data_IF_728620629105
#
_entry.id   IF_728620629105
#
_cell.length_a   1.000
_cell.length_b   1.000
_cell.length_c   1.000
_cell.angle_alpha   90.00
_cell.angle_beta   90.00
_cell.angle_gamma   90.00
#
_symmetry.space_group_name_H-M   'P 1'
#
loop_
_entity.id
_entity.type
_entity.pdbx_description
1 polymer ?
#
# COMPACT_ATOMS: atom_id res chain seq x y z
N UNK A 1 10.24 20.96 57.83
CA UNK A 1 10.58 22.46 57.10
C UNK A 1 11.20 22.52 55.84
N UNK A 2 10.30 22.79 54.78
CA UNK A 2 11.65 23.24 53.47
C UNK A 2 11.54 24.86 53.93
N UNK A 3 12.24 25.74 52.68
CA UNK A 3 12.38 25.94 51.38
C UNK A 3 13.25 26.33 50.73
N UNK A 4 13.51 26.28 49.67
CA UNK A 4 14.85 27.29 49.09
C UNK A 4 15.33 27.25 47.45
N UNK A 5 14.63 27.13 46.34
CA UNK A 5 14.63 27.28 45.13
C UNK A 5 15.84 28.78 44.86
N UNK A 6 16.54 28.63 43.63
CA UNK A 6 16.29 29.55 42.18
C UNK A 6 17.72 28.93 41.80
N UNK A 7 17.13 28.90 40.10
CA UNK A 7 17.89 29.16 38.80
C UNK A 7 18.55 30.34 38.61
N UNK A 8 19.34 30.26 37.58
CA UNK A 8 19.54 31.01 36.14
C UNK A 8 21.09 31.51 35.68
N UNK A 9 21.40 30.89 34.24
CA UNK A 9 21.42 31.32 33.17
C UNK A 9 22.66 32.50 33.17
N UNK A 10 23.61 32.13 32.13
CA UNK A 10 24.60 32.71 31.25
C UNK A 10 25.56 34.17 31.23
N UNK A 11 26.34 33.89 31.12
CA UNK A 11 26.87 35.07 29.74
C UNK A 11 28.47 35.10 29.46
N UNK A 12 28.39 34.49 28.11
CA UNK A 12 29.90 34.80 27.70
C UNK A 12 30.36 36.68 27.09
N UNK A 13 31.46 36.61 27.29
CA UNK A 13 31.49 37.68 26.81
C UNK A 13 33.07 37.76 25.58
N UNK A 14 32.97 37.59 24.45
CA UNK A 14 33.86 37.58 23.45
C UNK A 14 34.78 38.72 23.22
N UNK A 15 36.35 38.65 23.44
CA UNK A 15 37.18 39.11 22.61
C UNK A 15 38.30 38.17 21.42
N UNK A 16 38.49 39.10 20.28
CA UNK A 16 39.41 38.91 19.30
C UNK A 16 40.87 38.58 19.49
N UNK A 17 41.54 37.83 19.47
CA UNK A 17 42.89 38.14 18.86
C UNK A 17 43.25 37.52 17.93
N UNK A 18 43.05 38.46 16.77
CA UNK A 18 44.07 38.44 15.78
C UNK A 18 45.47 37.55 15.39
N UNK A 19 45.45 36.45 14.80
CA UNK A 19 46.77 36.23 14.73
C UNK A 19 47.42 36.18 13.00
N UNK A 20 48.17 37.06 13.22
CA UNK A 20 48.76 37.50 12.13
C UNK A 20 49.62 35.77 10.83
N UNK A 21 49.82 35.93 10.00
CA UNK A 21 50.22 34.99 8.97
C UNK A 21 51.40 34.35 8.42
N UNK A 22 51.67 33.30 9.27
CA UNK A 22 52.88 32.46 9.08
C UNK A 22 52.61 31.32 7.80
N UNK A 23 53.54 31.82 7.21
CA UNK A 23 54.02 31.46 5.35
C UNK A 23 54.62 30.16 5.89
N UNK A 24 54.02 29.23 6.29
CA UNK A 24 54.97 27.32 6.32
C UNK A 24 54.05 27.15 5.21
N UNK A 25 55.10 26.86 4.29
CA UNK A 25 54.55 25.87 3.10
C UNK A 25 52.89 24.62 3.14
N UNK A 26 52.41 25.12 2.09
CA UNK A 26 50.65 24.43 2.83
C UNK A 26 51.25 22.63 2.93
N UNK A 27 51.19 22.27 4.38
CA UNK A 27 50.66 21.22 4.69
C UNK A 27 49.55 21.01 4.39
N UNK A 28 49.24 20.75 3.54
CA UNK A 28 48.05 20.30 2.16
C UNK A 28 47.52 18.81 3.10
N UNK A 29 46.11 18.90 3.99
CA UNK A 29 45.80 17.95 4.66
C UNK A 29 44.87 17.01 3.33
N UNK A 30 45.21 15.44 3.64
CA UNK A 30 44.59 14.66 2.67
C UNK A 30 43.06 14.28 2.28
N UNK A 31 42.67 15.19 3.29
CA UNK A 31 41.04 14.98 4.18
C UNK A 31 40.41 16.32 3.40
N UNK A 32 41.38 17.44 3.31
CA UNK A 32 40.57 18.75 3.08
C UNK A 32 41.37 19.13 1.55
N UNK A 33 40.01 18.93 0.86
CA UNK A 33 40.25 18.85 -0.53
C UNK A 33 40.49 20.39 -1.00
N UNK A 34 41.82 20.64 -2.08
CA UNK A 34 42.14 21.74 -2.41
C UNK A 34 40.94 22.72 -3.25
N UNK A 35 40.49 23.90 -2.86
CA UNK A 35 39.49 24.77 -3.54
C UNK A 35 39.98 25.25 -4.46
N UNK A 36 41.06 25.90 -4.65
CA UNK A 36 41.64 26.68 -5.65
C UNK A 36 42.21 25.94 -7.12
N UNK A 37 41.78 24.39 -6.91
CA UNK A 37 42.37 23.19 -7.97
C UNK A 37 40.57 22.86 -8.24
N UNK A 38 39.92 22.90 -7.17
CA UNK A 38 38.89 22.42 -7.01
C UNK A 38 37.32 22.78 -8.05
N UNK A 39 37.05 22.36 -9.34
CA UNK A 39 35.97 22.79 -10.15
C UNK A 39 34.81 23.03 -9.58
N UNK A 40 33.90 23.88 -9.16
CA UNK A 40 32.75 23.84 -7.84
C UNK A 40 31.55 23.30 -8.82
N UNK A 41 31.58 23.94 -10.26
CA UNK A 41 30.45 24.14 -10.87
C UNK A 41 30.27 22.71 -11.59
N UNK A 42 30.82 21.72 -12.01
CA UNK A 42 31.80 20.52 -12.20
C UNK A 42 31.05 19.60 -10.96
N UNK A 43 31.44 20.02 -9.85
CA UNK A 43 31.32 19.41 -8.51
C UNK A 43 29.59 19.36 -8.47
N UNK A 44 29.24 20.63 -8.74
CA UNK A 44 27.86 20.85 -8.24
C UNK A 44 26.77 20.11 -9.58
N UNK A 45 27.15 19.99 -10.80
CA UNK A 45 26.77 19.44 -11.59
C UNK A 45 26.69 17.58 -11.36
N UNK A 46 27.57 17.40 -11.29
CA UNK A 46 27.78 15.85 -10.85
C UNK A 46 26.90 15.38 -9.72
N UNK A 47 26.90 16.03 -8.79
CA UNK A 47 26.07 15.79 -7.46
C UNK A 47 25.28 15.93 -8.08
N UNK A 48 23.93 16.74 -8.54
CA UNK A 48 22.87 17.40 -8.90
C UNK A 48 22.32 16.47 -9.83
N UNK A 49 23.57 16.20 -10.74
CA UNK A 49 23.25 15.04 -12.34
C UNK A 49 22.71 13.77 -12.27
N UNK A 50 23.56 13.35 -10.80
CA UNK A 50 23.29 11.71 -11.07
C UNK A 50 21.82 11.53 -9.75
N UNK A 51 20.91 12.60 -9.47
CA UNK A 51 19.63 12.56 -8.91
C UNK A 51 18.56 12.92 -9.46
N UNK A 52 18.26 12.32 -11.21
CA UNK A 52 17.37 12.42 -12.01
C UNK A 52 16.84 10.92 -12.30
N UNK A 53 16.42 10.14 -11.16
CA UNK A 53 15.75 8.53 -11.13
C UNK A 53 14.08 9.05 -10.85
N UNK A 54 13.72 9.01 -12.05
CA UNK A 54 12.30 8.81 -12.21
C UNK A 54 11.50 9.54 -11.52
N UNK A 55 11.64 10.86 -10.64
CA UNK A 55 10.31 11.42 -9.58
C UNK A 55 10.72 12.50 -9.81
N UNK A 56 10.06 13.62 -10.81
CA UNK A 56 9.79 14.93 -11.14
C UNK A 56 10.74 15.17 -12.32
N UNK A 57 10.21 14.75 -13.70
CA UNK A 57 10.63 15.67 -14.79
C UNK A 57 9.74 16.64 -15.07
N UNK A 58 8.43 17.01 -14.17
CA UNK A 58 7.28 17.89 -14.76
C UNK A 58 7.87 19.30 -14.12
N UNK A 59 8.45 19.71 -13.41
CA UNK A 59 9.13 20.75 -12.44
C UNK A 59 10.15 21.50 -13.04
N UNK A 60 10.83 20.81 -14.62
CA UNK A 60 12.00 21.21 -14.75
C UNK A 60 11.83 22.14 -15.76
N UNK A 61 12.32 23.50 -15.27
CA UNK A 61 11.75 24.50 -16.85
C UNK A 61 12.70 24.50 -17.91
N UNK A 62 12.27 24.72 -19.24
CA UNK A 62 13.16 24.56 -20.23
C UNK A 62 14.23 25.42 -20.60
N UNK A 63 14.63 26.54 -19.61
CA UNK A 63 15.73 27.20 -19.67
C UNK A 63 16.79 26.45 -18.48
N UNK A 64 16.38 25.25 -17.60
CA UNK A 64 17.58 24.74 -16.51
C UNK A 64 17.30 23.91 -17.41
N UNK A 65 16.61 23.02 -18.46
CA UNK A 65 17.20 21.93 -19.13
C UNK A 65 18.09 22.38 -20.34
N UNK A 66 18.09 23.31 -21.41
CA UNK A 66 19.16 24.36 -21.74
C UNK A 66 20.18 24.49 -21.12
N UNK A 67 20.39 24.78 -20.39
CA UNK A 67 21.54 25.41 -19.66
C UNK A 67 22.24 23.73 -18.56
N UNK A 68 21.55 22.92 -18.46
CA UNK A 68 22.04 21.42 -17.99
C UNK A 68 22.76 20.64 -19.41
N UNK A 69 22.47 21.26 -20.47
CA UNK A 69 22.66 20.47 -21.90
C UNK A 69 24.00 20.93 -21.98
N UNK A 70 24.23 22.57 -22.03
CA UNK A 70 25.23 23.55 -21.99
C UNK A 70 26.36 22.95 -21.26
N UNK A 71 26.30 23.25 -20.13
CA UNK A 71 26.94 22.06 -19.10
C UNK A 71 27.56 20.76 -19.32
N UNK A 72 26.52 20.11 -19.55
CA UNK A 72 26.75 18.68 -20.06
C UNK A 72 28.30 18.77 -21.03
N UNK A 73 27.58 19.50 -22.10
CA UNK A 73 28.83 20.04 -23.65
C UNK A 73 30.10 20.03 -23.28
N UNK A 74 30.26 21.36 -22.31
CA UNK A 74 31.29 22.05 -21.93
C UNK A 74 32.11 21.04 -21.17
N UNK A 75 31.36 20.23 -20.12
CA UNK A 75 32.60 19.35 -19.03
C UNK A 75 32.24 17.94 -19.66
N UNK A 76 32.26 17.37 -21.03
CA UNK A 76 32.86 16.42 -21.41
C UNK A 76 33.80 16.09 -21.80
N UNK A 77 34.98 16.65 -21.20
CA UNK A 77 35.89 16.41 -21.47
C UNK A 77 36.77 14.92 -20.18
N UNK A 78 37.18 14.35 -20.53
CA UNK A 78 37.74 13.20 -19.25
C UNK A 78 37.45 13.69 -18.16
N UNK A 79 36.94 14.39 -17.55
CA UNK A 79 37.38 14.61 -15.61
C UNK A 79 36.07 13.45 -15.19
N UNK A 80 36.76 12.66 -14.44
CA UNK A 80 36.24 12.05 -13.62
C UNK A 80 35.90 12.08 -11.76
N UNK A 81 36.58 12.98 -11.55
CA UNK A 81 36.77 13.33 -9.99
C UNK A 81 36.37 14.54 -9.90
N UNK A 82 35.08 14.88 -8.63
CA UNK A 82 34.65 16.18 -8.14
C UNK A 82 35.03 16.71 -7.24
N UNK A 83 36.75 15.90 -6.74
CA UNK A 83 37.25 16.39 -5.54
C UNK A 83 38.78 16.45 -6.47
N UNK A 84 39.37 17.89 -6.23
CA UNK A 84 40.94 17.82 -6.67
C UNK A 84 41.73 18.01 -5.42
N UNK A 85 42.60 17.03 -5.10
CA UNK A 85 43.71 17.02 -4.28
C UNK A 85 45.14 17.40 -4.70
N UNK A 86 46.08 18.42 -4.03
CA UNK A 86 47.34 18.58 -5.07
C UNK A 86 48.49 17.41 -4.76
N UNK A 87 48.26 17.01 -3.44
CA UNK A 87 49.68 15.85 -3.57
C UNK A 87 48.88 14.46 -3.83
N UNK A 88 50.06 13.88 -4.39
CA UNK A 88 49.98 12.49 -4.91
C UNK A 88 50.14 11.24 -3.98
N UNK A 89 49.38 10.54 -3.72
CA UNK A 89 49.20 9.88 -2.87
C UNK A 89 50.83 9.08 -2.52
N UNK A 90 50.97 9.00 -1.20
CA UNK A 90 52.45 8.55 -1.30
C UNK A 90 52.57 6.61 -1.66
N UNK A 91 53.87 6.58 -2.53
CA UNK A 91 53.56 4.80 -2.45
C UNK A 91 53.29 4.00 -1.38
N UNK A 92 52.45 3.34 -1.81
CA UNK A 92 52.33 1.86 -0.68
C UNK A 92 53.30 1.56 -0.16
N UNK A 93 53.72 1.66 1.34
CA UNK A 93 54.65 1.14 1.90
C UNK A 93 54.41 -0.50 1.75
N UNK A 94 55.38 -1.14 1.81
CA UNK A 94 55.34 -3.06 1.72
C UNK A 94 55.94 -2.84 2.81
N UNK A 95 54.54 -3.45 3.25
CA UNK A 95 54.97 -4.13 5.02
C UNK A 95 53.56 -4.52 5.75
N UNK A 96 52.77 -4.95 5.47
CA UNK A 96 51.79 -5.86 5.71
C UNK A 96 51.42 -7.25 4.83
N UNK A 97 51.32 -8.30 5.18
CA UNK A 97 51.10 -9.48 4.59
C UNK A 97 49.57 -9.28 3.65
N UNK A 98 49.50 -8.88 2.29
CA UNK A 98 48.16 -8.94 1.66
C UNK A 98 47.99 -10.83 1.80
N UNK A 99 47.02 -11.07 2.58
CA UNK A 99 45.76 -11.69 2.46
C UNK A 99 45.03 -11.43 1.46
N UNK A 100 45.23 -12.16 0.32
CA UNK A 100 44.54 -11.46 -0.51
C UNK A 100 43.71 -10.88 -0.25
N UNK A 101 43.45 -9.62 -0.83
CA UNK A 101 42.19 -8.43 -0.89
C UNK A 101 41.05 -9.54 -1.66
N UNK A 102 40.23 -10.23 -0.92
CA UNK A 102 38.89 -10.76 -1.79
C UNK A 102 38.42 -9.32 -1.54
N UNK A 103 38.04 -8.36 -2.66
CA UNK A 103 37.16 -7.73 -2.85
C UNK A 103 36.13 -8.52 -2.28
N UNK A 104 35.60 -7.66 -1.24
CA UNK A 104 34.01 -8.07 -0.71
C UNK A 104 33.65 -6.79 -1.72
N UNK A 105 33.41 -6.98 -2.24
CA UNK A 105 32.34 -6.20 -3.04
C UNK A 105 31.21 -6.06 -2.10
N UNK A 106 31.16 -4.77 -2.12
CA UNK A 106 29.95 -4.13 -1.55
C UNK A 106 28.47 -5.14 -2.25
N UNK A 107 27.89 -6.01 -1.61
CA UNK A 107 26.83 -6.95 -2.37
C UNK A 107 25.69 -6.19 -2.65
N UNK A 108 25.93 -5.39 -4.03
CA UNK A 108 24.78 -5.03 -4.65
C UNK A 108 23.71 -5.60 -4.38
N UNK A 109 22.71 -5.20 -3.43
CA UNK A 109 21.41 -5.60 -3.59
C UNK A 109 20.49 -5.84 -4.83
N UNK A 110 20.55 -7.22 -5.04
CA UNK A 110 19.89 -7.43 -5.85
C UNK A 110 18.39 -7.08 -5.50
N UNK A 111 17.91 -5.67 -6.46
CA UNK A 111 16.74 -5.61 -6.60
C UNK A 111 15.57 -6.64 -7.11
N UNK A 112 14.71 -6.98 -6.18
CA UNK A 112 14.10 -8.09 -6.84
C UNK A 112 13.23 -7.81 -8.27
N UNK A 113 13.38 -8.21 -9.45
CA UNK A 113 12.82 -7.95 -10.60
C UNK A 113 11.58 -8.32 -10.31
N UNK A 114 10.15 -7.50 -10.85
CA UNK A 114 8.80 -7.81 -11.09
C UNK A 114 8.69 -7.23 -13.10
N UNK A 115 7.82 -8.33 -13.09
CA UNK A 115 7.80 -8.26 -14.75
C UNK A 115 6.72 -7.28 -14.49
N UNK A 116 7.14 -6.33 -16.04
CA UNK A 116 5.92 -5.11 -16.29
C UNK A 116 5.03 -6.04 -17.30
N UNK A 117 4.78 -6.69 -17.90
CA UNK A 117 4.05 -7.85 -18.24
C UNK A 117 3.19 -8.64 -17.25
N UNK A 118 1.79 -8.84 -17.70
CA UNK A 118 1.25 -10.14 -17.32
C UNK A 118 1.83 -11.11 -17.28
N UNK A 119 1.41 -12.24 -17.01
CA UNK A 119 1.89 -13.47 -16.92
C UNK A 119 0.73 -14.32 -17.47
N UNK A 120 -0.16 -14.33 -17.61
CA UNK A 120 -1.64 -14.16 -18.25
C UNK A 120 -2.46 -13.23 -17.89
N UNK A 121 -3.87 -13.22 -19.28
CA UNK A 121 -4.60 -12.76 -19.15
C UNK A 121 -6.33 -13.55 -19.74
N UNK A 122 -6.89 -12.89 -18.37
CA UNK A 122 -8.44 -13.55 -18.91
C UNK A 122 -9.27 -12.64 -19.19
N UNK A 123 -10.27 -13.31 -20.51
CA UNK A 123 -11.31 -12.67 -21.15
C UNK A 123 -12.36 -12.47 -19.61
N UNK A 124 -13.13 -11.05 -19.48
CA UNK A 124 -13.80 -10.66 -18.98
C UNK A 124 -15.03 -10.09 -19.60
N UNK A 125 -15.81 -10.44 -20.34
CA UNK A 125 -16.92 -10.09 -21.00
C UNK A 125 -17.84 -10.38 -20.31
N UNK A 126 -18.29 -8.98 -20.51
CA UNK A 126 -19.70 -8.18 -19.94
C UNK A 126 -19.65 -7.85 -18.10
N UNK A 127 -18.19 -7.35 -17.60
CA UNK A 127 -17.72 -7.30 -16.80
C UNK A 127 -18.71 -6.12 -16.05
N UNK A 128 -19.30 -5.60 -14.92
CA UNK A 128 -20.09 -4.31 -14.94
C UNK A 128 -19.26 -3.38 -14.72
N UNK A 129 -19.32 -1.95 -15.07
CA UNK A 129 -18.37 -0.93 -15.02
C UNK A 129 -19.01 -0.02 -13.63
N UNK A 130 -18.89 -0.64 -12.44
CA UNK A 130 -19.41 0.09 -11.40
C UNK A 130 -18.62 -0.41 -10.28
N UNK A 131 -17.85 1.08 -9.71
CA UNK A 131 -16.49 1.03 -8.81
C UNK A 131 -17.25 0.56 -7.71
N UNK A 132 -18.35 0.49 -7.06
CA UNK A 132 -18.61 -0.26 -5.83
C UNK A 132 -18.83 -1.45 -5.45
N UNK A 133 -18.98 -2.46 -6.47
CA UNK A 133 -19.36 -3.63 -6.62
C UNK A 133 -17.78 -4.83 -6.18
N UNK A 134 -17.36 -5.68 -5.46
CA UNK A 134 -16.87 -6.30 -5.23
C UNK A 134 -17.51 -7.75 -6.19
N UNK A 135 -16.66 -8.07 -7.19
CA UNK A 135 -16.67 -8.69 -8.33
C UNK A 135 -15.76 -9.72 -8.19
N UNK A 136 -14.84 -9.56 -7.59
CA UNK A 136 -13.05 -10.67 -7.92
C UNK A 136 -13.36 -10.88 -6.51
N UNK A 137 -12.85 -12.85 -6.48
CA UNK A 137 -11.90 -12.95 -5.25
C UNK A 137 -10.90 -13.76 -5.69
N UNK A 138 -10.03 -14.32 -4.85
CA UNK A 138 -9.03 -15.37 -4.91
C UNK A 138 -9.12 -16.38 -4.15
N UNK A 139 -9.78 -17.36 -3.94
CA UNK A 139 -9.81 -18.58 -2.68
C UNK A 139 -8.34 -18.73 -2.60
N UNK A 140 -7.79 -19.22 -1.63
CA UNK A 140 -7.12 -20.54 -0.76
C UNK A 140 -6.72 -21.73 -1.62
N UNK A 141 -7.98 -22.27 -2.56
CA UNK A 141 -7.41 -23.65 -3.14
C UNK A 141 -6.77 -22.89 -4.52
N UNK A 142 -6.66 -21.98 -5.06
CA UNK A 142 -6.37 -21.13 -6.09
C UNK A 142 -7.42 -21.07 -7.28
N UNK A 143 -8.15 -20.93 -6.92
CA UNK A 143 -9.10 -20.50 -7.63
C UNK A 143 -9.99 -19.09 -8.07
N UNK A 144 -9.73 -18.45 -8.98
CA UNK A 144 -10.28 -17.23 -9.22
C UNK A 144 -11.79 -17.36 -8.91
N UNK A 145 -12.85 -16.79 -8.32
CA UNK A 145 -14.02 -16.74 -8.99
C UNK A 145 -14.53 -14.94 -9.16
N UNK A 146 -15.26 -14.95 -10.46
CA UNK A 146 -15.38 -13.51 -10.91
C UNK A 146 -17.21 -13.64 -11.54
N UNK A 147 -17.39 -12.61 -11.19
CA UNK A 147 -18.84 -12.35 -11.05
C UNK A 147 -18.84 -11.53 -12.46
N UNK A 148 -19.57 -11.93 -13.84
CA UNK A 148 -19.55 -11.41 -15.04
C UNK A 148 -21.63 -11.49 -15.11
N UNK A 149 -22.09 -9.77 -14.95
CA UNK A 149 -23.15 -9.95 -15.14
C UNK A 149 -24.06 -10.45 -13.60
N UNK A 150 -24.81 -11.39 -14.18
CA UNK A 150 -25.37 -12.82 -13.69
C UNK A 150 -24.95 -13.81 -13.27
N UNK A 151 -23.99 -13.74 -14.22
CA UNK A 151 -23.51 -15.25 -13.48
C UNK A 151 -21.91 -15.22 -12.72
N UNK A 152 -21.38 -16.65 -11.95
CA UNK A 152 -20.35 -16.27 -11.69
C UNK A 152 -19.48 -17.89 -11.83
N UNK A 153 -18.15 -17.23 -12.54
CA UNK A 153 -17.38 -18.28 -13.23
C UNK A 153 -16.09 -18.49 -12.16
N UNK A 154 -15.87 -19.77 -12.14
CA UNK A 154 -14.51 -20.10 -11.48
C UNK A 154 -14.08 -20.71 -12.30
N UNK A 155 -12.25 -20.14 -12.24
CA UNK A 155 -10.76 -20.61 -13.14
C UNK A 155 -9.96 -21.10 -12.10
N UNK A 156 -9.94 -22.25 -12.24
CA UNK A 156 -8.49 -22.70 -11.29
C UNK A 156 -6.92 -22.92 -12.26
N UNK A 157 -6.29 -21.80 -11.56
CA UNK A 157 -5.14 -21.20 -11.52
C UNK A 157 -3.69 -22.42 -11.98
N UNK A 158 -4.06 -23.74 -11.91
CA UNK A 158 -2.94 -24.67 -11.66
C UNK A 158 -3.30 -25.17 -12.52
N UNK A 159 -4.31 -25.71 -12.99
CA UNK A 159 -4.83 -26.42 -14.75
C UNK A 159 -5.09 -25.03 -15.79
N UNK A 160 -5.72 -24.10 -15.56
CA UNK A 160 -6.58 -23.46 -16.19
C UNK A 160 -8.18 -23.44 -16.76
N UNK A 161 -8.82 -24.81 -16.13
CA UNK A 161 -10.13 -24.85 -16.27
C UNK A 161 -11.14 -23.63 -15.75
N UNK A 162 -11.84 -23.50 -16.48
CA UNK A 162 -13.36 -22.64 -16.28
C UNK A 162 -14.74 -23.43 -16.31
N UNK A 163 -15.37 -23.22 -14.93
CA UNK A 163 -16.49 -23.58 -14.92
C UNK A 163 -17.62 -22.79 -14.67
N UNK A 164 -18.97 -22.49 -14.98
CA UNK A 164 -20.13 -21.91 -14.46
C UNK A 164 -20.40 -22.01 -13.21
N UNK A 165 -20.33 -21.34 -12.11
CA UNK A 165 -20.76 -21.81 -10.85
C UNK A 165 -22.53 -21.86 -11.14
N UNK A 166 -22.66 -20.56 -11.23
CA UNK A 166 -23.91 -20.35 -11.07
C UNK A 166 -24.65 -19.25 -12.17
N UNK A 167 -25.76 -18.72 -12.54
CA UNK A 167 -26.19 -18.11 -13.44
C UNK A 167 -27.75 -17.46 -12.98
N UNK A 168 -27.95 -16.28 -12.73
CA UNK A 168 -29.56 -16.02 -11.80
C UNK A 168 -29.88 -15.56 -12.87
N UNK A 169 -31.70 -15.45 -13.22
CA UNK A 169 -32.48 -14.27 -14.07
C UNK A 169 -32.13 -13.13 -13.43
N UNK A 170 -32.55 -12.15 -14.53
CA UNK A 170 -32.87 -10.61 -14.34
C UNK A 170 -33.16 -9.95 -13.22
N UNK A 171 -34.50 -10.56 -12.69
CA UNK A 171 -35.32 -10.48 -11.36
C UNK A 171 -34.24 -10.68 -10.20
N UNK A 172 -33.43 -11.34 -10.13
CA UNK A 172 -32.37 -11.64 -9.22
C UNK A 172 -30.87 -11.28 -9.25
N UNK A 173 -30.38 -10.73 -10.32
CA UNK A 173 -28.93 -10.41 -10.56
C UNK A 173 -29.45 -8.91 -11.09
N UNK A 174 -28.13 -8.57 -11.34
CA UNK A 174 -26.90 -8.93 -11.48
C UNK A 174 -26.52 -9.46 -9.76
N UNK A 175 -24.90 -10.02 -9.97
CA UNK A 175 -24.06 -10.36 -8.51
C UNK A 175 -23.39 -9.11 -9.04
N UNK A 176 -23.54 -8.99 -7.51
CA UNK A 176 -22.62 -7.21 -6.83
C UNK A 176 -21.84 -7.45 -5.84
N UNK A 177 -21.46 -8.49 -5.08
CA UNK A 177 -20.21 -9.04 -4.67
C UNK A 177 -19.98 -10.71 -4.46
N UNK A 178 -18.73 -11.26 -4.51
CA UNK A 178 -18.64 -12.28 -4.55
C UNK A 178 -17.50 -12.30 -2.95
N UNK A 179 -17.31 -13.32 -2.52
CA UNK A 179 -16.01 -13.68 -1.18
C UNK A 179 -15.79 -15.11 -0.50
N UNK A 180 -14.51 -15.69 -0.74
CA UNK A 180 -14.51 -17.38 -1.06
C UNK A 180 -14.52 -17.16 0.61
N UNK A 181 -15.04 -18.07 0.95
CA UNK A 181 -14.86 -18.60 2.67
C UNK A 181 -13.82 -19.32 2.73
N UNK A 182 -13.30 -19.29 4.23
CA UNK A 182 -11.56 -18.87 4.57
C UNK A 182 -11.33 -20.47 4.39
N UNK A 183 -12.63 -21.48 4.53
CA UNK A 183 -11.92 -22.75 4.06
C UNK A 183 -11.82 -23.30 2.16
N UNK A 184 -12.18 -22.49 1.66
CA UNK A 184 -12.04 -22.32 0.28
C UNK A 184 -12.74 -23.49 -0.65
N UNK A 185 -13.66 -23.68 0.29
CA UNK A 185 -14.94 -24.22 -0.64
C UNK A 185 -15.80 -23.92 -0.72
N UNK A 186 -16.28 -23.07 0.45
CA UNK A 186 -18.13 -22.23 0.27
C UNK A 186 -17.62 -20.71 -0.87
N UNK A 187 -18.59 -20.18 -1.33
CA UNK A 187 -18.41 -19.24 -2.00
C UNK A 187 -19.65 -18.12 -1.86
N UNK A 188 -19.41 -17.29 -1.19
CA UNK A 188 -20.36 -16.01 -0.99
C UNK A 188 -21.00 -15.49 -1.87
N UNK A 189 -22.18 -15.07 -2.06
CA UNK A 189 -22.28 -14.09 -3.63
C UNK A 189 -23.52 -13.11 -2.98
N UNK A 190 -23.39 -11.61 -3.08
CA UNK A 190 -24.32 -10.89 -2.92
C UNK A 190 -24.77 -10.66 -4.25
N UNK A 191 -26.09 -10.44 -3.82
CA UNK A 191 -27.13 -9.79 -5.46
C UNK A 191 -27.51 -8.22 -5.32
N UNK A 192 -28.15 -7.92 -6.26
CA UNK A 192 -28.92 -6.83 -6.68
C UNK A 192 -30.12 -7.00 -6.02
N UNK A 193 -30.83 -7.60 -5.76
CA UNK A 193 -32.45 -7.80 -5.11
C UNK A 193 -32.20 -7.90 -3.79
N UNK A 194 -30.92 -7.63 -2.85
CA UNK A 194 -30.45 -7.60 -1.67
C UNK A 194 -30.31 -8.61 -1.10
N UNK A 195 -30.49 -10.17 -1.82
CA UNK A 195 -29.93 -11.53 -1.25
C UNK A 195 -28.63 -12.01 -0.76
N UNK A 196 -28.22 -12.68 -0.34
CA UNK A 196 -27.02 -12.95 -0.23
C UNK A 196 -27.00 -14.44 -0.27
N UNK A 197 -26.48 -15.19 -1.50
CA UNK A 197 -26.61 -16.65 -1.76
C UNK A 197 -25.58 -17.48 -1.05
N UNK A 198 -25.42 -18.66 -0.74
CA UNK A 198 -23.95 -19.74 0.08
C UNK A 198 -23.94 -20.89 -1.23
N UNK A 199 -22.74 -20.77 -1.85
CA UNK A 199 -22.75 -21.91 -2.96
C UNK A 199 -21.24 -22.83 -2.13
N UNK A 200 -21.65 -24.56 -2.82
CA UNK A 200 -20.64 -24.97 -2.60
C UNK A 200 -20.11 -25.23 -3.95
N UNK A 201 -18.74 -24.96 -4.16
CA UNK A 201 -18.15 -24.47 -4.97
C UNK A 201 -17.83 -26.33 -5.98
N UNK A 202 -17.43 -27.22 -5.05
CA UNK A 202 -17.42 -28.80 -5.60
C UNK A 202 -18.37 -29.67 -5.59
N UNK A 203 -19.56 -29.16 -5.02
CA UNK A 203 -21.07 -29.41 -5.82
C UNK A 203 -22.23 -28.83 -6.37
N UNK A 204 -21.19 -27.71 -7.28
CA UNK A 204 -21.80 -26.77 -7.60
C UNK A 204 -23.44 -26.56 -7.38
N UNK A 205 -23.50 -26.48 -6.12
CA UNK A 205 -25.04 -26.50 -5.46
C UNK A 205 -25.48 -25.08 -4.91
N UNK A 206 -26.45 -24.67 -4.91
CA UNK A 206 -26.82 -23.47 -3.90
C UNK A 206 -27.18 -24.03 -2.34
N UNK A 207 -26.62 -23.61 -1.40
CA UNK A 207 -26.55 -24.31 0.48
C UNK A 207 -27.87 -23.77 0.61
N UNK A 208 -27.91 -22.43 0.66
CA UNK A 208 -28.53 -20.66 1.12
C UNK A 208 -28.42 -19.80 0.67
N UNK A 209 -29.79 -18.87 0.43
CA UNK A 209 -30.07 -17.89 0.66
C UNK A 209 -30.49 -17.07 1.62
N UNK A 210 -30.00 -15.96 2.07
CA UNK A 210 -30.07 -15.22 3.46
C UNK A 210 -30.74 -14.36 2.64
N UNK A 211 -31.81 -13.89 3.13
CA UNK A 211 -33.28 -13.19 2.98
C UNK A 211 -33.15 -12.07 4.42
N UNK A 212 -34.07 -11.12 3.83
CA UNK A 212 -34.26 -10.43 4.67
C UNK A 212 -33.58 -9.50 5.92
N UNK A 213 -32.36 -9.35 5.23
CA UNK A 213 -31.06 -8.53 5.94
C UNK A 213 -30.84 -7.11 5.26
N UNK A 214 -30.87 -7.15 4.17
CA UNK A 214 -30.79 -5.79 3.01
C UNK A 214 -31.90 -5.45 2.81
N UNK A 215 -32.14 -4.55 2.36
CA UNK A 215 -33.31 -3.22 1.94
C UNK A 215 -32.64 -3.21 0.22
N UNK A 216 -31.70 -3.31 -0.22
CA UNK A 216 -31.31 -2.59 -1.53
C UNK A 216 -29.88 -3.76 -1.76
N UNK A 217 -28.93 -3.96 -2.89
CA UNK A 217 -27.85 -4.46 -3.34
C UNK A 217 -26.87 -4.59 -2.17
N UNK A 218 -26.31 -5.55 -2.33
CA UNK A 218 -25.21 -6.37 -1.32
C UNK A 218 -23.85 -6.22 -1.96
N UNK A 219 -23.13 -5.31 -1.39
CA UNK A 219 -21.99 -4.56 -2.20
C UNK A 219 -20.62 -5.01 -1.90
N UNK A 220 -20.68 -4.92 -0.61
CA UNK A 220 -18.94 -5.71 -0.17
C UNK A 220 -20.00 -6.80 0.53
N UNK A 221 -19.05 -8.05 0.95
CA UNK A 221 -18.90 -9.15 1.54
C UNK A 221 -17.24 -9.56 2.20
N UNK A 222 -17.47 -9.76 3.47
CA UNK A 222 -15.95 -10.63 3.98
C UNK A 222 -16.68 -11.35 5.28
N UNK A 223 -15.56 -12.72 5.36
CA UNK A 223 -15.82 -13.81 6.31
C UNK A 223 -15.02 -13.60 8.00
N UNK A 224 -15.32 -13.29 8.77
CA UNK A 224 -14.67 -14.23 9.86
C UNK A 224 -15.04 -15.55 10.83
N UNK A 225 -14.38 -16.65 10.28
CA UNK A 225 -14.84 -17.82 10.35
C UNK A 225 -16.14 -18.52 10.13
N UNK A 226 -17.07 -18.11 10.70
CA UNK A 226 -18.74 -19.05 10.08
C UNK A 226 -19.82 -17.78 10.38
N UNK A 227 -18.90 -16.05 10.71
CA UNK A 227 -19.80 -14.91 10.32
C UNK A 227 -19.38 -14.93 9.02
N UNK A 228 -20.23 -14.58 8.42
CA UNK A 228 -20.32 -13.28 7.11
C UNK A 228 -20.59 -12.17 7.37
N UNK A 229 -19.78 -11.44 7.09
CA UNK A 229 -20.69 -9.96 7.40
C UNK A 229 -20.53 -8.88 6.08
N UNK A 230 -21.44 -8.47 5.75
CA UNK A 230 -22.60 -8.00 4.20
C UNK A 230 -22.25 -6.49 4.62
N UNK A 231 -22.24 -5.75 3.46
CA UNK A 231 -22.17 -4.09 3.40
C UNK A 231 -23.32 -4.23 1.87
N UNK A 232 -24.29 -3.47 2.27
CA UNK A 232 -25.43 -2.63 1.58
C UNK A 232 -24.99 -1.57 0.77
N UNK A 233 -26.18 -1.21 -0.39
CA UNK A 233 -26.21 0.15 -0.76
C UNK A 233 -27.24 1.19 0.21
N UNK A 234 -27.98 0.16 1.23
CA UNK A 234 -28.83 0.40 1.99
C UNK A 234 -27.85 1.27 3.21
N UNK A 235 -26.69 0.95 3.25
CA UNK A 235 -25.71 2.06 3.95
C UNK A 235 -25.95 0.86 5.44
N UNK A 236 -25.79 -0.12 5.46
CA UNK A 236 -26.07 -1.42 6.67
C UNK A 236 -25.14 -2.14 6.52
N UNK A 237 -24.27 -2.69 7.60
CA UNK A 237 -23.50 -3.83 7.57
C UNK A 237 -24.35 -4.31 8.44
N UNK A 238 -24.39 -5.83 8.12
CA UNK A 238 -24.99 -6.91 8.50
C UNK A 238 -23.56 -8.47 8.59
N UNK A 239 -23.93 -8.55 10.52
CA UNK A 239 -23.05 -10.00 10.86
C UNK A 239 -24.28 -11.00 10.86
N UNK A 240 -23.65 -12.05 9.91
CA UNK A 240 -24.82 -13.44 9.60
C UNK A 240 -23.74 -14.64 10.33
N UNK A 241 -24.46 -15.13 10.92
CA UNK A 241 -24.34 -16.50 11.54
C UNK A 241 -24.77 -17.32 10.09
N UNK A 242 -24.15 -18.14 9.11
CA UNK A 242 -24.67 -18.73 8.34
C UNK A 242 -24.89 -20.15 8.39
N UNK A 243 -24.80 -20.36 10.07
CA UNK A 243 -24.90 -22.50 10.38
C UNK A 243 -26.90 -21.69 10.92
N UNK A 244 -26.81 -20.60 11.32
CA UNK A 244 -28.20 -20.44 12.30
C UNK A 244 -29.37 -20.27 11.33
N UNK A 245 -30.26 -20.37 11.44
CA UNK A 245 -31.95 -20.36 10.69
C UNK A 245 -31.70 -18.87 10.51
N UNK A 246 -32.39 -18.27 11.69
CA UNK A 246 -32.21 -16.66 12.10
C UNK A 246 -30.88 -16.36 11.59
N UNK A 247 -30.18 -15.89 10.71
CA UNK A 247 -28.84 -15.08 10.28
C UNK A 247 -28.12 -14.29 11.01
N UNK A 248 -29.49 -13.01 10.87
CA UNK A 248 -28.87 -12.19 11.08
C UNK A 248 -28.53 -11.67 12.40
N UNK A 249 -27.27 -11.75 13.05
CA UNK A 249 -26.88 -11.26 14.69
C UNK A 249 -26.40 -10.09 14.80
N UNK A 250 -26.42 -8.86 14.14
CA UNK A 250 -25.78 -7.76 14.85
C UNK A 250 -25.62 -6.54 13.25
N UNK A 251 -25.95 -5.80 13.84
CA UNK A 251 -26.49 -4.79 12.56
C UNK A 251 -25.42 -3.34 12.77
N UNK A 252 -24.44 -2.99 12.13
CA UNK A 252 -23.58 -1.95 12.66
C UNK A 252 -24.42 -0.62 11.61
N UNK A 253 -24.06 0.78 12.03
CA UNK A 253 -24.78 1.92 11.46
C UNK A 253 -24.02 2.89 11.59
N UNK A 254 -23.66 2.98 10.76
CA UNK A 254 -22.18 4.41 10.87
C UNK A 254 -22.32 5.22 9.73
N UNK A 255 -22.47 4.37 8.43
CA UNK A 255 -21.82 4.64 6.77
C UNK A 255 -23.84 5.60 6.61
N UNK A 256 -23.99 6.61 6.17
CA UNK A 256 -25.21 7.62 4.86
C UNK A 256 -24.88 7.32 4.04
N UNK A 257 -24.11 6.52 2.97
CA UNK A 257 -24.37 6.02 2.18
C UNK A 257 -23.53 4.51 1.60
N UNK A 258 -23.75 3.64 0.67
CA UNK A 258 -23.28 2.39 0.05
C UNK A 258 -22.21 2.22 0.33
N UNK A 259 -22.15 1.12 1.43
CA UNK A 259 -20.60 0.16 1.99
C UNK A 259 -19.62 -0.85 0.91
N UNK A 260 -19.07 0.20 0.24
CA UNK A 260 -18.41 -0.89 -0.95
C UNK A 260 -16.59 -1.26 -0.51
N UNK A 261 -16.81 -1.50 0.71
CA UNK A 261 -15.64 -2.01 1.37
C UNK A 261 -15.57 -2.33 2.62
N UNK A 262 -15.53 -3.82 2.67
CA UNK A 262 -15.41 -4.66 3.93
C UNK A 262 -14.35 -5.51 3.93
N UNK A 263 -13.78 -5.43 5.62
CA UNK A 263 -12.60 -6.26 5.60
C UNK A 263 -12.38 -6.33 6.94
N UNK A 264 -12.26 -7.82 7.05
CA UNK A 264 -11.86 -8.13 8.30
C UNK A 264 -10.22 -8.43 9.43
N UNK A 265 -9.90 -8.10 10.27
CA UNK A 265 -8.69 -7.65 10.41
C UNK A 265 -8.16 -9.83 10.59
N UNK A 266 -6.89 -10.51 10.69
CA UNK A 266 -6.91 -11.65 10.44
C UNK A 266 -6.79 -12.32 12.04
N UNK A 267 -7.16 -11.57 12.63
CA UNK A 267 -7.25 -11.34 13.97
C UNK A 267 -8.73 -12.06 14.88
N UNK A 268 -9.70 -11.15 13.49
CA UNK A 268 -11.08 -11.37 14.12
C UNK A 268 -11.59 -10.63 15.18
N UNK A 269 -10.57 -9.28 15.06
CA UNK A 269 -11.02 -8.43 16.04
C UNK A 269 -12.03 -7.46 16.08
N UNK A 270 -11.51 -7.34 15.31
CA UNK A 270 -11.54 -5.84 14.29
C UNK A 270 -12.33 -6.02 12.80
N UNK A 271 -13.13 -4.90 12.32
CA UNK A 271 -13.87 -5.05 10.99
C UNK A 271 -13.29 -3.80 10.75
N UNK A 272 -13.19 -3.73 9.70
CA UNK A 272 -12.98 -2.28 8.75
C UNK A 272 -14.11 -1.98 7.68
N UNK A 273 -14.02 -0.50 7.87
CA UNK A 273 -15.63 -0.52 6.36
C UNK A 273 -15.57 0.49 5.64
N UNK A 274 -15.21 0.51 4.45
CA UNK A 274 -15.40 2.20 3.94
C UNK A 274 -16.74 2.21 2.93
N UNK A 275 -17.07 3.78 3.06
CA UNK A 275 -18.69 4.13 3.03
C UNK A 275 -18.56 4.96 1.24
N UNK A 276 -19.37 5.14 0.43
CA UNK A 276 -19.67 6.34 -0.59
C UNK A 276 -19.81 7.29 0.05
N UNK A 277 -19.76 7.36 1.37
CA UNK A 277 -19.56 8.67 1.85
C UNK A 277 -18.30 8.87 2.59
N UNK A 278 -17.19 8.52 1.69
CA UNK A 278 -15.79 8.51 1.89
C UNK A 278 -15.35 8.44 3.21
N UNK A 279 -16.45 7.89 4.16
CA UNK A 279 -15.67 8.04 5.38
C UNK A 279 -15.07 6.12 5.44
N UNK A 280 -14.44 6.08 7.16
CA UNK A 280 -13.57 4.81 6.79
C UNK A 280 -13.98 4.71 8.55
N UNK A 281 -14.28 3.36 8.53
CA UNK A 281 -14.61 3.40 10.23
C UNK A 281 -14.13 1.57 10.42
N UNK A 282 -13.36 2.02 12.31
CA UNK A 282 -13.37 0.37 12.47
C UNK A 282 -13.90 -0.03 13.20
N UNK A 283 -14.23 -1.13 13.49
CA UNK A 283 -15.16 -1.63 14.15
C UNK A 283 -14.55 -2.81 15.11
N UNK A 284 -14.29 -2.53 16.53
CA UNK A 284 -14.01 -3.60 17.57
C UNK A 284 -15.35 -5.00 17.94
N UNK A 285 -14.77 -5.98 18.10
CA UNK A 285 -16.16 -6.83 18.74
C UNK A 285 -16.05 -7.00 20.16
N UNK A 286 -15.27 -6.49 20.92
CA UNK A 286 -15.24 -6.92 22.01
C UNK A 286 -15.64 -5.96 22.88
N UNK A 287 -16.20 -4.72 22.54
CA UNK A 287 -16.96 -3.66 23.32
C UNK A 287 -18.11 -3.94 23.16
N UNK A 288 -18.87 -5.47 22.86
CA UNK A 288 -20.59 -5.65 22.44
C UNK A 288 -21.04 -6.05 23.95
N UNK A 289 -20.29 -5.47 25.16
CA UNK A 289 -20.48 -5.82 26.17
C UNK A 289 -21.66 -4.50 26.90
N UNK A 290 -23.23 -4.46 26.49
CA UNK A 290 -23.92 -4.01 27.62
C UNK A 290 -24.01 -2.66 26.00
N UNK A 291 -25.71 -2.78 25.80
CA UNK A 291 -26.68 -2.07 25.16
C UNK A 291 -26.40 -0.43 24.53
N UNK A 292 -25.30 -0.14 23.63
CA UNK A 292 -24.97 0.87 23.13
C UNK A 292 -24.31 0.56 21.51
N UNK A 293 -25.10 1.52 21.25
CA UNK A 293 -24.45 1.17 19.51
C UNK A 293 -23.09 1.20 19.37
N UNK A 294 -22.84 0.01 18.87
CA UNK A 294 -21.32 -0.61 17.87
C UNK A 294 -20.49 0.92 18.22
N UNK A 295 -19.70 1.39 18.70
CA UNK A 295 -18.73 2.46 18.82
C UNK A 295 -17.67 2.13 17.70
N UNK A 296 -17.72 3.13 16.97
CA UNK A 296 -16.23 3.17 16.19
C UNK A 296 -15.43 3.95 16.71
N UNK A 297 -13.96 3.31 16.45
CA UNK A 297 -12.84 4.04 16.91
C UNK A 297 -12.36 5.28 16.69
N UNK A 298 -12.54 5.55 15.42
CA UNK A 298 -11.70 6.85 14.88
C UNK A 298 -12.02 7.21 13.19
N UNK A 299 -12.46 8.36 12.78
CA UNK A 299 -12.41 8.72 11.57
C UNK A 299 -11.26 9.54 11.14
N UNK A 300 -10.22 9.03 10.11
CA UNK A 300 -9.03 9.79 9.90
C UNK A 300 -9.67 11.15 9.32
N UNK A 301 -8.88 12.04 9.53
CA UNK A 301 -8.43 13.30 9.59
C UNK A 301 -8.17 13.51 8.21
N UNK A 302 -8.32 14.12 6.88
CA UNK A 302 -7.96 14.18 5.73
C UNK A 302 -8.89 14.42 4.65
N UNK A 303 -8.42 15.13 3.41
CA UNK A 303 -9.25 15.33 2.72
C UNK A 303 -8.88 14.20 1.40
N UNK A 304 -10.08 13.85 0.79
CA UNK A 304 -9.66 12.96 -0.43
C UNK A 304 -9.12 11.43 -0.67
N UNK A 305 -9.75 10.51 -0.33
CA UNK A 305 -9.58 9.49 -1.14
C UNK A 305 -10.46 8.44 -1.18
N UNK A 306 -11.70 7.91 -2.00
CA UNK A 306 -12.13 7.26 -2.02
C UNK A 306 -11.36 5.50 -1.55
N UNK A 307 -12.18 5.09 -0.43
CA UNK A 307 -11.12 4.01 0.33
C UNK A 307 -12.07 2.82 -1.23
N UNK A 308 -10.93 2.08 -1.77
CA UNK A 308 -11.47 0.76 -2.09
C UNK A 308 -10.83 -0.21 -0.93
N UNK A 309 -11.02 -1.60 -1.48
CA UNK A 309 -10.47 -2.65 -0.91
C UNK A 309 -9.27 -2.63 -0.83
N UNK A 310 -8.20 -1.87 -1.57
CA UNK A 310 -6.48 -2.19 -1.88
C UNK A 310 -6.21 -1.03 -0.64
N UNK A 311 -6.77 -0.41 0.12
CA UNK A 311 -6.42 0.01 1.42
C UNK A 311 -6.83 -1.08 2.44
N UNK A 312 -7.83 -1.98 2.57
CA UNK A 312 -8.12 -2.96 3.61
C UNK A 312 -7.27 -3.41 3.46
N UNK A 313 -6.70 -4.60 2.38
CA UNK A 313 -5.53 -5.45 2.09
C UNK A 313 -4.80 -5.08 3.58
N UNK A 314 -4.26 -3.81 3.47
CA UNK A 314 -2.86 -3.64 4.77
C UNK A 314 -3.85 -4.08 5.34
N UNK A 315 -5.32 -3.77 5.98
CA UNK A 315 -5.57 -4.59 7.31
C UNK A 315 -5.75 -5.84 7.92
N UNK A 316 -5.37 -6.35 6.87
CA UNK A 316 -5.48 -8.00 6.69
C UNK A 316 -3.78 -8.93 7.90
N UNK A 317 -2.56 -7.97 7.39
CA UNK A 317 -1.68 -8.45 7.69
C UNK A 317 -1.15 -7.94 9.31
#
# INVERSE_FOLDING_TARGET
MDPGIRSKTSQFPLSDRMCQRNNSRENLDRFIPNRSAMDFDFAQYMLMGGKVGKENAALCSPSKEAYRKQLKEIFSMNRTRILAFKNKPPPSVDGFQESSSVHQSKPTKSTRYIPQSSERTLDAPELPDDFYLNLLDWGCGNILAIALGNSVYLWDATDGSTSELLSTDDEIGPVTSVRWAPDGRHLAVGLNNSHVQLWDSLASRLLRTLQDGHRSRVSSLDWNSHILTTGGMDSLIINNDVRMRSHNIGIYRGHSLEVCGLKWSASGQQLASGGNDNLLYIWNISTGSTNSATQWLHPPSGPHSRCKSSLLVSFSE
#
